data_IF_187545713989
#
_entry.id   IF_187545713989
#
_cell.length_a   1.000
_cell.length_b   1.000
_cell.length_c   1.000
_cell.angle_alpha   90.00
_cell.angle_beta   90.00
_cell.angle_gamma   90.00
#
_symmetry.space_group_name_H-M   'P 1'
#
loop_
_entity.id
_entity.type
_entity.pdbx_description
1 polymer ?
#
# COMPACT_ATOMS: atom_id res chain seq x y z
N UNK A 1 10.76 7.71 -5.68
CA UNK A 1 10.49 6.03 -6.57
C UNK A 1 11.76 5.99 -7.63
N UNK A 2 11.95 7.02 -8.40
CA UNK A 2 13.52 7.01 -9.22
C UNK A 2 14.85 7.06 -8.16
N UNK A 3 14.80 8.12 -7.39
CA UNK A 3 15.47 7.94 -6.28
C UNK A 3 15.98 6.56 -5.81
N UNK A 4 15.03 5.84 -5.39
CA UNK A 4 15.23 4.60 -5.25
C UNK A 4 15.74 3.78 -5.46
N UNK A 5 15.33 3.50 -7.16
CA UNK A 5 15.80 2.69 -8.45
C UNK A 5 17.14 3.05 -8.53
N UNK A 6 17.78 4.67 -8.52
CA UNK A 6 18.99 4.91 -8.96
C UNK A 6 19.96 4.12 -7.79
N UNK A 7 19.29 4.52 -6.35
CA UNK A 7 20.61 3.77 -5.45
C UNK A 7 20.72 1.96 -5.65
N UNK A 8 19.24 1.13 -5.86
CA UNK A 8 19.20 0.27 -5.92
C UNK A 8 20.19 -0.44 -7.18
N UNK A 9 20.27 0.40 -8.13
CA UNK A 9 20.68 -0.09 -9.47
C UNK A 9 20.27 -1.04 -10.01
N UNK A 10 18.29 -0.59 -9.76
CA UNK A 10 17.40 -1.63 -10.53
C UNK A 10 16.53 -0.72 -11.14
N UNK A 11 16.06 -1.71 -12.64
CA UNK A 11 14.61 -0.84 -12.96
C UNK A 11 13.37 -0.80 -12.96
N UNK A 12 13.26 -1.36 -11.87
CA UNK A 12 11.74 -1.82 -11.09
C UNK A 12 12.15 -2.02 -9.55
N UNK A 13 11.04 -1.98 -8.64
CA UNK A 13 10.64 -2.20 -7.36
C UNK A 13 9.97 -3.15 -7.66
N UNK A 14 10.16 -4.40 -6.93
CA UNK A 14 9.06 -5.72 -6.91
C UNK A 14 7.39 -4.63 -5.74
N UNK A 15 8.01 -4.99 -4.88
CA UNK A 15 7.02 -4.00 -3.41
C UNK A 15 7.37 -2.41 -3.37
N UNK A 16 6.71 -1.69 -3.81
CA UNK A 16 6.76 -0.28 -3.07
C UNK A 16 5.58 -0.04 -2.25
N UNK A 17 6.24 0.06 -0.75
CA UNK A 17 5.10 0.36 0.49
C UNK A 17 5.10 1.47 0.86
N UNK A 18 4.07 2.41 1.09
CA UNK A 18 3.69 3.55 1.73
C UNK A 18 3.66 3.25 3.42
N UNK A 19 4.61 4.19 3.30
CA UNK A 19 5.59 3.56 4.40
C UNK A 19 4.30 3.84 6.00
N UNK A 20 3.87 5.50 5.79
CA UNK A 20 2.58 6.14 7.15
C UNK A 20 1.55 6.33 6.61
N UNK A 21 1.07 6.88 7.34
CA UNK A 21 -0.38 7.67 6.62
C UNK A 21 -0.60 9.42 6.97
N UNK A 22 -0.36 9.20 5.26
CA UNK A 22 -0.38 11.18 4.96
C UNK A 22 -1.80 11.90 5.23
N UNK A 23 -2.07 12.87 6.08
CA UNK A 23 -3.54 13.68 6.04
C UNK A 23 -4.07 14.87 5.32
N UNK A 24 -2.46 15.17 4.53
CA UNK A 24 -2.98 16.31 3.95
C UNK A 24 -3.02 16.04 2.49
N UNK A 25 -2.23 14.23 1.88
CA UNK A 25 -2.73 14.76 0.69
C UNK A 25 -4.21 13.27 0.13
N UNK A 26 -4.75 13.85 -0.74
CA UNK A 26 -6.45 13.49 -0.93
C UNK A 26 -6.03 11.68 -1.15
N UNK A 27 -6.38 10.97 -0.56
CA UNK A 27 -6.39 9.38 -1.22
C UNK A 27 -6.91 9.22 -2.65
N UNK A 28 -7.61 9.62 -3.20
CA UNK A 28 -7.87 9.32 -5.02
C UNK A 28 -6.18 10.06 -5.30
N UNK A 29 -5.69 11.13 -5.08
CA UNK A 29 -4.26 11.11 -5.35
C UNK A 29 -3.46 10.47 -5.15
N UNK A 30 -2.81 10.02 -4.13
CA UNK A 30 -1.78 8.72 -3.84
C UNK A 30 -2.46 7.51 -4.34
N UNK A 31 -3.66 6.98 -4.56
CA UNK A 31 -3.56 5.65 -5.31
C UNK A 31 -3.23 5.84 -7.31
N UNK A 32 -3.80 7.33 -7.67
CA UNK A 32 -3.74 7.69 -9.06
C UNK A 32 -2.10 7.52 -9.24
N UNK A 33 -1.09 8.23 -8.42
CA UNK A 33 0.11 7.87 -8.40
C UNK A 33 0.60 6.69 -8.29
N UNK A 34 -0.32 6.09 -7.29
CA UNK A 34 0.51 4.40 -7.26
C UNK A 34 0.40 3.90 -8.23
N UNK A 35 -1.12 4.09 -8.96
CA UNK A 35 -1.04 3.00 -10.80
C UNK A 35 -0.30 3.66 -11.27
N UNK A 36 0.08 4.99 -11.54
CA UNK A 36 0.93 5.22 -12.77
C UNK A 36 2.18 4.66 -12.27
N UNK A 37 2.80 4.32 -11.38
CA UNK A 37 4.19 3.65 -11.38
C UNK A 37 3.86 2.38 -11.22
N UNK A 38 2.88 1.73 -11.19
CA UNK A 38 2.82 0.33 -11.54
C UNK A 38 2.52 0.24 -13.28
N UNK A 39 1.58 1.51 -13.59
CA UNK A 39 1.34 0.93 -15.69
C UNK A 39 2.99 1.47 -15.65
N UNK A 40 3.84 2.26 -15.34
CA UNK A 40 5.20 2.78 -16.01
C UNK A 40 5.89 1.03 -16.00
N UNK A 41 6.03 0.33 -15.18
CA UNK A 41 6.42 -1.14 -14.96
C UNK A 41 7.96 -0.25 -14.27
N UNK A 42 7.75 0.76 -13.03
CA UNK A 42 8.55 1.02 -12.17
C UNK A 42 8.31 0.22 -11.12
N UNK A 43 7.42 -0.23 -10.54
CA UNK A 43 6.92 -0.71 -9.59
C UNK A 43 6.19 -2.25 -10.26
N UNK A 44 6.78 -3.38 -9.61
CA UNK A 44 5.19 -4.82 -9.89
C UNK A 44 4.14 -4.52 -8.96
N UNK A 45 3.95 -4.06 -7.68
CA UNK A 45 3.19 -4.58 -6.60
C UNK A 45 2.81 -3.15 -5.70
N UNK A 46 2.18 -2.56 -4.94
CA UNK A 46 1.99 -1.46 -3.86
C UNK A 46 1.32 -2.09 -2.72
N UNK A 47 1.69 -1.76 -1.25
CA UNK A 47 1.47 -2.23 -0.51
C UNK A 47 1.45 -0.83 0.59
N UNK A 48 0.95 -1.22 1.53
CA UNK A 48 1.10 -0.02 2.74
C UNK A 48 1.71 -0.35 4.40
N UNK A 49 2.11 0.80 5.20
CA UNK A 49 2.66 0.43 6.62
C UNK A 49 1.35 1.05 7.22
N UNK A 50 1.59 0.53 8.46
CA UNK A 50 0.81 1.30 9.37
C UNK A 50 -0.57 1.70 9.07
N UNK A 51 -1.55 1.26 8.54
CA UNK A 51 -2.87 2.01 8.19
C UNK A 51 -3.43 1.01 8.71
N UNK A 52 -4.88 1.84 9.11
CA UNK A 52 -5.72 0.98 10.19
C UNK A 52 -6.62 0.69 9.21
N UNK A 53 -7.40 -0.68 9.39
CA UNK A 53 -8.00 -1.71 8.74
C UNK A 53 -8.90 -0.69 7.59
N UNK A 54 -10.02 -0.08 8.40
CA UNK A 54 -10.94 0.66 7.49
C UNK A 54 -10.32 1.71 6.85
N UNK A 55 -9.13 2.18 6.56
CA UNK A 55 -9.00 2.79 5.64
C UNK A 55 -8.05 2.44 4.31
N UNK A 56 -7.79 1.10 4.83
CA UNK A 56 -7.01 0.02 3.43
C UNK A 56 -8.26 -0.15 2.63
N UNK A 57 -9.37 -0.84 3.55
CA UNK A 57 -10.93 -1.05 3.08
C UNK A 57 -11.28 -0.05 2.34
N UNK A 58 -11.49 1.08 2.16
CA UNK A 58 -11.52 2.35 2.01
C UNK A 58 -11.18 2.28 0.64
N UNK A 59 -10.10 2.52 0.72
CA UNK A 59 -8.50 2.42 -0.43
C UNK A 59 -8.93 1.67 -1.36
N UNK A 60 -8.58 0.10 -1.33
CA UNK A 60 -9.04 -0.85 -1.67
C UNK A 60 -10.52 -0.52 -3.06
N UNK A 61 -11.65 -0.42 -1.70
CA UNK A 61 -13.21 -0.19 -2.39
C UNK A 61 -13.12 1.10 -3.71
N UNK A 62 -11.56 2.14 -3.63
CA UNK A 62 -11.52 3.48 -4.50
C UNK A 62 -10.82 2.29 -5.81
N UNK A 63 -10.03 1.81 -5.48
CA UNK A 63 -9.15 1.30 -6.38
C UNK A 63 -9.97 0.20 -7.24
N UNK A 64 -10.89 -0.13 -7.16
CA UNK A 64 -11.66 -1.30 -7.94
C UNK A 64 -12.50 -0.48 -8.31
N UNK A 65 -13.09 0.78 -7.73
CA UNK A 65 -14.21 1.52 -8.92
C UNK A 65 -13.24 2.05 -9.69
N UNK A 66 -12.18 2.36 -9.63
CA UNK A 66 -11.24 3.28 -10.89
C UNK A 66 -10.37 2.31 -11.47
N UNK A 67 -10.53 0.75 -11.09
CA UNK A 67 -9.70 0.40 -12.40
C UNK A 67 -8.14 0.47 -11.34
N UNK A 68 -7.66 0.91 -10.57
CA UNK A 68 -6.01 1.26 -10.22
C UNK A 68 -5.81 0.30 -9.47
N UNK A 69 -4.50 0.19 -9.52
CA UNK A 69 -3.64 -0.54 -8.65
C UNK A 69 -3.97 -1.16 -7.30
N UNK A 70 -4.09 -2.17 -6.84
CA UNK A 70 -4.66 -2.73 -5.69
C UNK A 70 -3.68 -2.72 -4.39
N UNK A 71 -3.79 -2.59 -3.48
CA UNK A 71 -2.83 -2.86 -2.13
C UNK A 71 -2.80 -4.34 -2.03
N UNK A 72 -1.63 -5.04 -2.32
CA UNK A 72 -1.32 -6.40 -2.24
C UNK A 72 -0.72 -6.62 -0.94
N UNK A 73 -0.17 -5.87 0.32
CA UNK A 73 0.65 -6.05 1.34
C UNK A 73 0.26 -5.42 2.20
N UNK A 74 -0.08 -5.25 4.03
CA UNK A 74 0.42 -4.29 4.68
C UNK A 74 1.63 -4.58 5.50
N UNK A 75 2.53 -3.91 5.87
CA UNK A 75 3.59 -4.42 6.31
C UNK A 75 3.18 -3.30 8.06
N UNK A 76 3.18 -4.51 8.91
CA UNK A 76 3.17 -3.84 10.12
C UNK A 76 3.37 -4.29 10.93
N UNK A 77 3.81 -3.67 12.48
CA UNK A 77 4.28 -4.65 13.72
C UNK A 77 3.16 -5.50 14.49
N UNK A 78 4.08 -6.82 14.80
CA UNK A 78 2.82 -7.64 14.91
C UNK A 78 4.21 -8.75 15.82
N UNK A 79 3.88 -8.66 17.44
CA UNK A 79 4.85 -9.78 18.35
C UNK A 79 4.11 -10.11 19.55
N UNK A 80 4.27 -11.07 20.30
CA UNK A 80 3.88 -11.63 21.08
C UNK A 80 3.41 -10.84 22.68
N UNK A 81 4.00 -9.29 22.09
CA UNK A 81 3.64 -8.06 23.20
C UNK A 81 2.63 -7.08 22.43
N UNK A 82 2.78 -7.05 20.84
CA UNK A 82 1.64 -6.42 20.40
C UNK A 82 1.34 -7.16 19.79
N UNK A 83 0.03 -7.37 19.51
CA UNK A 83 -1.10 -7.74 18.94
C UNK A 83 -2.33 -7.44 18.39
N UNK A 84 -2.26 -6.45 18.21
CA UNK A 84 -3.74 -5.28 17.85
C UNK A 84 -3.81 -5.48 16.66
N UNK A 85 -3.32 -5.94 15.68
CA UNK A 85 -3.86 -6.24 14.21
C UNK A 85 -4.59 -7.62 13.90
N UNK A 86 -4.52 -8.04 14.96
CA UNK A 86 -5.72 -9.25 15.30
C UNK A 86 -6.91 -8.90 15.24
N UNK A 87 -7.28 -7.76 15.62
CA UNK A 87 -8.68 -7.27 16.01
C UNK A 87 -9.03 -6.63 14.94
N UNK A 88 -8.77 -6.07 14.06
CA UNK A 88 -9.19 -5.51 12.51
C UNK A 88 -8.26 -5.67 10.82
N UNK A 89 -6.84 -5.98 11.34
CA UNK A 89 -6.25 -6.39 10.16
C UNK A 89 -5.75 -7.53 10.17
N UNK A 90 -5.96 -8.27 11.00
CA UNK A 90 -6.41 -9.66 10.35
C UNK A 90 -7.58 -10.48 10.34
N UNK A 91 -8.82 -9.73 10.57
CA UNK A 91 -10.28 -10.01 9.99
C UNK A 91 -10.18 -9.28 8.50
N UNK A 92 -10.09 -8.50 7.99
CA UNK A 92 -9.56 -7.59 6.47
C UNK A 92 -8.84 -8.31 5.72
N UNK A 93 -7.56 -9.39 6.00
CA UNK A 93 -7.00 -9.76 5.44
C UNK A 93 -7.62 -11.24 5.16
N UNK A 94 -8.06 -11.59 5.80
CA UNK A 94 -8.89 -13.00 5.65
C UNK A 94 -10.12 -12.82 4.69
N UNK A 95 -10.76 -11.66 4.55
CA UNK A 95 -12.06 -10.78 3.76
C UNK A 95 -11.57 -10.55 2.65
N UNK A 96 -9.94 -10.51 1.87
CA UNK A 96 -9.71 -9.17 0.80
C UNK A 96 -9.14 -10.69 0.17
#
# INVERSE_FOLDING_TARGET
VDASLKRLQLDHIDLYQLHGTDTVTPIDETLRALDDLVASGKVRYVGVSNWRAGRIAKALGIAERKGFARFETIQSYYSIAGRDLEREIGPLINEE
#
